data_IF_639193863129
#
_entry.id   IF_639193863129
#
_cell.length_a   1.000
_cell.length_b   1.000
_cell.length_c   1.000
_cell.angle_alpha   90.00
_cell.angle_beta   90.00
_cell.angle_gamma   90.00
#
_symmetry.space_group_name_H-M   'P 1'
#
loop_
_entity.id
_entity.type
_entity.pdbx_description
1 polymer ?
#
# COMPACT_ATOMS: atom_id res chain seq x y z
N UNK A 1 -4.46 -4.36 12.50
CA UNK A 1 -3.08 -3.58 11.93
C UNK A 1 -2.42 -3.81 13.20
N UNK A 2 -1.19 -4.47 13.38
CA UNK A 2 -0.03 -4.95 14.68
C UNK A 2 1.00 -3.76 13.88
N UNK A 3 1.64 -3.04 14.82
CA UNK A 3 2.31 -1.69 14.85
C UNK A 3 3.42 -2.38 14.48
N UNK A 4 4.10 -2.70 13.05
CA UNK A 4 4.68 -2.81 12.08
C UNK A 4 5.09 -3.72 10.89
N UNK A 5 3.93 -4.32 10.66
CA UNK A 5 3.72 -5.03 9.41
C UNK A 5 3.44 -4.16 8.01
N UNK A 6 4.25 -4.70 7.16
CA UNK A 6 4.19 -4.11 5.78
C UNK A 6 2.75 -4.36 5.10
N UNK A 7 2.32 -3.45 4.63
CA UNK A 7 0.67 -3.27 4.20
C UNK A 7 1.52 -3.37 2.67
N UNK A 8 0.69 -4.83 1.93
CA UNK A 8 0.98 -4.67 0.62
C UNK A 8 -0.09 -5.01 -0.29
N UNK A 9 -0.58 -4.51 -1.03
CA UNK A 9 -1.89 -4.72 -1.69
C UNK A 9 -1.47 -4.97 -3.11
N UNK A 10 -1.27 -6.26 -3.75
CA UNK A 10 -1.22 -6.43 -5.30
C UNK A 10 -1.73 -5.64 -6.15
N UNK A 11 -3.50 -5.37 -6.02
CA UNK A 11 -4.30 -5.12 -7.03
C UNK A 11 -5.06 -4.12 -6.17
N UNK A 12 -5.54 -3.09 -6.12
CA UNK A 12 -6.23 -1.96 -5.37
C UNK A 12 -7.81 -2.05 -5.34
N UNK A 13 -8.09 -2.47 -6.59
CA UNK A 13 -9.74 -2.88 -7.41
C UNK A 13 -10.14 -3.89 -6.85
N UNK A 14 -9.37 -4.90 -6.42
CA UNK A 14 -9.89 -6.04 -5.77
C UNK A 14 -9.88 -5.95 -3.61
N UNK A 15 -8.88 -5.28 -3.36
CA UNK A 15 -9.24 -4.91 -2.14
C UNK A 15 -10.30 -4.17 -1.52
N UNK A 16 -11.13 -4.96 -0.65
CA UNK A 16 -12.18 -4.64 -0.37
C UNK A 16 -12.56 -3.20 0.45
N UNK A 17 -11.04 -2.69 1.33
CA UNK A 17 -11.14 -1.84 1.78
C UNK A 17 -10.72 -0.64 0.89
N UNK A 18 -10.28 -0.89 0.36
CA UNK A 18 -9.55 0.37 -0.53
C UNK A 18 -9.89 0.36 -2.19
N UNK A 19 -10.59 -0.57 -3.00
CA UNK A 19 -11.29 -0.47 -4.07
C UNK A 19 -12.12 0.77 -4.36
N UNK A 20 -12.69 1.21 -3.69
CA UNK A 20 -13.57 2.36 -3.53
C UNK A 20 -13.15 4.08 -3.66
N UNK A 21 -11.62 3.80 -3.12
CA UNK A 21 -11.03 5.48 -2.83
C UNK A 21 -10.86 6.17 -3.80
N UNK A 22 -10.99 7.19 -4.05
CA UNK A 22 -10.83 8.34 -5.22
C UNK A 22 -9.62 7.94 -6.04
N UNK A 23 -8.94 7.96 -5.14
CA UNK A 23 -7.29 7.26 -5.63
C UNK A 23 -6.97 6.54 -6.85
N UNK A 24 -7.59 5.34 -6.10
CA UNK A 24 -8.10 3.97 -6.98
C UNK A 24 -9.07 3.89 -8.02
N UNK A 25 -9.82 4.75 -7.99
CA UNK A 25 -11.30 4.54 -8.90
C UNK A 25 -11.30 5.77 -9.62
N UNK A 26 -10.41 7.17 -9.17
CA UNK A 26 -11.43 9.05 -9.98
C UNK A 26 -9.83 8.71 -11.45
N UNK A 27 -9.99 10.03 -11.57
CA UNK A 27 -9.20 10.54 -13.19
C UNK A 27 -7.84 10.83 -12.95
N UNK A 28 -7.21 10.63 -11.43
CA UNK A 28 -5.98 11.07 -11.28
C UNK A 28 -4.94 9.84 -10.96
N UNK A 29 -4.06 9.66 -10.32
CA UNK A 29 -2.63 8.67 -10.43
C UNK A 29 -3.56 7.51 -10.91
N UNK A 30 -4.50 6.55 -10.45
CA UNK A 30 -4.83 5.21 -10.71
C UNK A 30 -4.00 4.31 -10.36
N UNK A 31 -3.88 4.48 -8.90
CA UNK A 31 -2.59 3.29 -8.11
C UNK A 31 -3.40 1.97 -8.48
N UNK A 32 -2.90 1.00 -8.88
CA UNK A 32 -2.95 -0.74 -9.18
C UNK A 32 -2.31 -1.33 -7.93
N UNK A 33 -0.52 -0.61 -7.67
CA UNK A 33 -0.44 -1.71 -6.27
C UNK A 33 0.23 -0.75 -5.31
N UNK A 34 0.58 -0.96 -4.31
CA UNK A 34 0.74 -0.48 -2.91
C UNK A 34 1.63 -1.24 -2.03
N UNK A 35 2.70 -0.32 -1.84
CA UNK A 35 3.14 -1.33 -0.24
C UNK A 35 3.46 -0.02 0.76
N UNK A 36 3.62 -0.51 1.75
CA UNK A 36 3.58 0.54 2.73
C UNK A 36 4.13 0.19 3.94
N UNK A 37 5.14 0.40 4.65
CA UNK A 37 5.66 0.15 5.78
C UNK A 37 5.98 1.46 6.60
N UNK A 38 5.03 1.45 8.16
CA UNK A 38 4.56 2.04 9.11
C UNK A 38 6.09 2.88 9.33
N UNK A 39 6.57 4.18 9.72
CA UNK A 39 7.85 5.04 10.22
C UNK A 39 6.91 4.84 11.52
N UNK A 40 8.22 4.19 12.65
CA UNK A 40 7.93 3.98 14.16
C UNK A 40 8.78 5.48 14.60
N UNK A 41 8.28 5.47 15.76
CA UNK A 41 9.10 5.83 16.92
C UNK A 41 10.14 4.96 17.75
N UNK A 42 11.48 5.28 18.34
CA UNK A 42 11.71 4.71 19.29
C UNK A 42 10.90 3.86 20.45
N UNK A 43 9.43 4.58 20.67
CA UNK A 43 8.46 4.03 21.47
C UNK A 43 7.49 3.16 21.04
N UNK A 44 7.92 3.00 19.19
CA UNK A 44 6.99 2.18 18.75
C UNK A 44 5.99 2.90 18.11
N UNK A 45 5.46 4.44 18.21
CA UNK A 45 4.59 5.08 18.08
C UNK A 45 4.40 4.78 16.51
N UNK A 46 3.40 4.87 15.74
CA UNK A 46 3.42 5.22 14.34
C UNK A 46 3.38 6.82 14.15
N UNK A 47 4.18 7.05 13.44
CA UNK A 47 4.63 8.69 13.03
C UNK A 47 3.75 8.53 11.41
N UNK A 48 3.43 7.86 10.99
CA UNK A 48 3.56 7.86 9.20
C UNK A 48 3.84 6.41 8.58
N UNK A 49 4.04 6.56 7.05
CA UNK A 49 4.85 5.14 6.08
C UNK A 49 5.41 6.04 5.78
N UNK A 50 6.63 4.87 5.20
CA UNK A 50 7.68 5.11 3.72
C UNK A 50 6.56 4.39 2.76
N UNK A 51 6.40 4.49 1.54
CA UNK A 51 5.09 3.93 0.80
C UNK A 51 5.69 4.38 -0.91
N UNK A 52 5.68 3.01 -1.65
CA UNK A 52 5.49 2.47 -2.93
C UNK A 52 4.42 2.42 -3.39
N UNK A 53 4.02 2.81 -4.78
CA UNK A 53 2.96 2.69 -5.56
C UNK A 53 3.18 2.72 -7.33
N UNK A 54 2.39 2.12 -8.01
CA UNK A 54 2.45 1.86 -9.01
C UNK A 54 1.17 1.99 -9.91
N UNK A 55 0.66 1.87 -10.84
CA UNK A 55 -0.13 1.91 -11.79
C UNK A 55 -0.70 1.00 -12.71
N UNK A 56 -0.03 -0.32 -12.32
CA UNK A 56 0.52 -1.85 -12.96
C UNK A 56 0.42 -2.48 -11.27
N UNK A 57 -0.66 -3.86 -11.62
CA UNK A 57 -0.63 -4.64 -10.70
C UNK A 57 0.69 -5.41 -10.42
N UNK A 58 1.16 -6.04 -9.09
CA UNK A 58 2.20 -6.81 -9.09
C UNK A 58 1.79 -8.37 -8.85
N UNK A 59 2.31 -9.54 -9.13
CA UNK A 59 1.57 -10.68 -9.02
C UNK A 59 2.38 -11.35 -8.31
N UNK A 60 3.79 -11.05 -8.03
CA UNK A 60 4.57 -11.54 -7.19
C UNK A 60 5.50 -10.66 -6.41
N UNK A 61 4.50 -9.44 -5.57
CA UNK A 61 5.44 -8.60 -4.50
C UNK A 61 6.91 -8.37 -3.84
N UNK A 62 6.66 -9.87 -3.23
CA UNK A 62 7.90 -10.56 -2.56
C UNK A 62 8.99 -11.21 -3.03
N UNK A 63 8.35 -11.26 -4.28
CA UNK A 63 10.15 -12.02 -5.43
C UNK A 63 11.29 -10.52 -5.59
N UNK A 64 12.48 -11.14 -4.70
CA UNK A 64 13.59 -10.52 -4.68
C UNK A 64 14.23 -10.64 -5.95
N UNK A 65 14.49 -10.09 -7.02
CA UNK A 65 15.24 -10.27 -8.12
C UNK A 65 16.58 -11.80 -8.35
#
# INVERSE_FOLDING_TARGET
MESGEVLIIPETLTNERFATNPIVIGAGLVVRFYAGVPLLTPGGEAIGALCMLDRVTIENPTRSY
#
